data_IF_664549494750
#
_entry.id   IF_664549494750
#
_cell.length_a   1.000
_cell.length_b   1.000
_cell.length_c   1.000
_cell.angle_alpha   90.00
_cell.angle_beta   90.00
_cell.angle_gamma   90.00
#
_symmetry.space_group_name_H-M   'P 1'
#
loop_
_entity.id
_entity.type
_entity.pdbx_description
1 polymer ?
#
# COMPACT_ATOMS: atom_id res chain seq x y z
N UNK A 1 -14.31 -6.94 27.02
CA UNK A 1 -14.81 -6.32 25.29
C UNK A 1 -14.89 -7.45 24.59
N UNK A 2 -16.01 -7.15 23.99
CA UNK A 2 -16.63 -8.41 22.78
C UNK A 2 -15.62 -8.70 21.97
N UNK A 3 -15.91 -9.64 21.38
CA UNK A 3 -14.64 -9.65 19.62
C UNK A 3 -15.27 -8.65 18.63
N UNK A 4 -16.11 -8.09 18.92
CA UNK A 4 -16.91 -7.09 17.43
C UNK A 4 -16.24 -5.49 18.75
N UNK A 5 -15.99 -5.47 19.60
CA UNK A 5 -15.26 -4.31 20.20
C UNK A 5 -13.54 -4.39 20.17
N UNK A 6 -13.37 -5.14 20.71
CA UNK A 6 -11.75 -5.60 19.67
C UNK A 6 -11.45 -5.53 18.31
N UNK A 7 -12.46 -5.80 17.51
CA UNK A 7 -12.24 -5.77 15.68
C UNK A 7 -12.33 -4.63 15.78
N UNK A 8 -13.55 -3.45 16.06
CA UNK A 8 -13.63 -2.11 15.92
C UNK A 8 -12.30 -1.22 15.86
N UNK A 9 -11.75 -1.55 17.24
CA UNK A 9 -10.67 -0.80 18.12
C UNK A 9 -9.56 -1.06 17.26
N UNK A 10 -9.46 -2.15 17.13
CA UNK A 10 -7.90 -2.62 15.84
C UNK A 10 -8.06 -2.32 14.40
N UNK A 11 -9.14 -2.13 13.76
CA UNK A 11 -9.53 -1.64 12.47
C UNK A 11 -9.57 -0.36 12.97
N UNK A 12 -9.82 0.91 13.51
CA UNK A 12 -9.63 2.25 13.85
C UNK A 12 -7.92 2.25 14.38
N UNK A 13 -7.57 1.46 15.38
CA UNK A 13 -5.80 1.92 15.10
C UNK A 13 -4.91 1.48 13.60
N UNK A 14 -5.46 0.88 13.06
CA UNK A 14 -4.67 0.32 12.05
C UNK A 14 -4.91 1.33 10.90
N UNK A 15 -6.18 1.62 11.16
CA UNK A 15 -6.32 2.81 9.81
C UNK A 15 -6.41 4.13 10.19
N UNK A 16 -6.18 4.95 11.45
CA UNK A 16 -5.04 5.90 11.46
C UNK A 16 -4.01 5.86 11.92
N UNK A 17 -2.73 4.73 11.99
CA UNK A 17 -1.38 4.42 11.92
C UNK A 17 -1.38 4.99 10.08
N UNK A 18 -1.90 4.16 9.50
CA UNK A 18 -1.99 3.48 7.74
C UNK A 18 -1.83 5.28 7.07
N UNK A 19 -3.23 5.78 7.41
CA UNK A 19 -3.16 7.03 7.09
C UNK A 19 -2.34 7.85 7.61
N UNK A 20 -1.96 8.10 8.85
CA UNK A 20 -0.71 9.18 9.35
C UNK A 20 0.65 8.70 8.84
N UNK A 21 1.06 7.67 8.53
CA UNK A 21 1.89 6.98 7.76
C UNK A 21 2.13 7.61 6.27
N UNK A 22 0.80 7.60 5.66
CA UNK A 22 0.64 7.62 3.90
C UNK A 22 0.25 9.09 4.13
N UNK A 23 -0.32 9.65 4.99
CA UNK A 23 -0.83 11.31 5.27
C UNK A 23 0.97 12.16 6.01
N UNK A 24 2.43 11.37 6.18
CA UNK A 24 3.31 12.43 6.85
C UNK A 24 4.24 13.20 5.77
N UNK A 25 4.57 14.13 6.18
CA UNK A 25 5.88 15.48 5.72
C UNK A 25 6.73 13.99 4.50
N UNK A 26 7.43 13.67 4.82
CA UNK A 26 8.14 12.87 4.77
C UNK A 26 7.61 11.60 3.50
N UNK A 27 5.94 11.15 3.47
CA UNK A 27 5.80 10.34 2.27
C UNK A 27 5.19 11.24 1.29
N UNK A 28 4.57 12.24 1.94
CA UNK A 28 4.34 13.27 1.30
C UNK A 28 5.00 14.21 -0.10
N UNK A 29 6.30 14.09 -0.08
CA UNK A 29 7.34 14.66 -0.28
C UNK A 29 7.41 13.28 -1.74
N UNK A 30 8.08 12.16 -0.80
CA UNK A 30 7.64 11.36 -2.18
C UNK A 30 6.51 11.18 -2.86
N UNK A 31 5.51 11.26 -2.63
CA UNK A 31 4.10 11.09 -3.63
C UNK A 31 4.23 12.45 -3.78
N UNK A 32 4.67 13.83 -4.01
CA UNK A 32 4.89 14.85 -5.13
C UNK A 32 6.08 14.18 -6.04
N UNK A 33 6.71 13.38 -5.46
CA UNK A 33 8.09 13.28 -6.60
C UNK A 33 7.26 12.34 -7.10
N UNK A 34 6.80 11.62 -7.07
CA UNK A 34 5.79 10.52 -7.91
C UNK A 34 4.98 10.81 -8.80
N UNK A 35 4.07 11.90 -7.91
CA UNK A 35 3.03 12.38 -9.00
C UNK A 35 3.60 13.45 -10.00
N UNK A 36 5.03 13.79 -9.88
CA UNK A 36 5.12 14.38 -10.69
C UNK A 36 5.63 14.34 -12.21
N UNK A 37 5.92 12.49 -11.90
CA UNK A 37 6.67 11.85 -13.21
C UNK A 37 5.36 11.87 -14.29
N UNK A 38 5.98 11.90 -15.31
CA UNK A 38 4.95 11.22 -16.36
C UNK A 38 4.25 9.71 -16.03
N UNK A 39 3.18 9.62 -16.29
CA UNK A 39 2.60 8.04 -16.03
C UNK A 39 2.78 6.92 -16.17
N UNK A 40 3.72 7.14 -17.31
CA UNK A 40 4.18 5.93 -17.70
C UNK A 40 5.63 5.94 -17.08
N UNK A 41 5.97 6.80 -16.07
CA UNK A 41 7.46 6.39 -15.22
C UNK A 41 6.91 6.00 -13.96
N UNK A 42 5.96 6.11 -13.51
CA UNK A 42 5.36 5.76 -12.17
C UNK A 42 5.18 4.52 -12.15
N UNK A 43 5.05 3.12 -12.37
CA UNK A 43 5.16 1.73 -12.21
C UNK A 43 6.51 1.67 -12.29
N UNK A 44 7.68 2.06 -12.75
CA UNK A 44 9.15 2.17 -12.41
C UNK A 44 9.72 2.72 -10.99
N UNK A 45 8.94 3.73 -10.85
CA UNK A 45 9.35 4.43 -9.47
C UNK A 45 8.62 3.74 -8.12
N UNK A 46 7.82 3.10 -8.93
CA UNK A 46 7.42 2.13 -7.33
C UNK A 46 8.22 0.85 -7.07
N UNK A 47 8.75 0.26 -7.72
CA UNK A 47 9.59 -0.63 -7.61
C UNK A 47 11.33 -0.31 -6.91
N UNK A 48 11.47 1.01 -7.91
CA UNK A 48 12.91 1.58 -7.48
C UNK A 48 13.28 2.19 -6.45
N UNK A 49 11.78 2.87 -5.75
CA UNK A 49 11.79 4.15 -4.75
C UNK A 49 10.54 3.60 -3.84
N UNK A 50 9.31 3.22 -3.94
CA UNK A 50 8.29 3.11 -3.23
C UNK A 50 8.62 1.38 -2.45
N UNK A 51 9.01 0.55 -3.12
CA UNK A 51 9.05 -0.83 -2.87
C UNK A 51 10.93 -1.39 -2.04
N UNK A 52 11.86 -0.43 -2.08
CA UNK A 52 13.14 -0.03 -1.71
C UNK A 52 13.07 0.29 -0.21
N UNK A 53 13.58 -0.27 0.54
CA UNK A 53 13.85 0.48 1.89
C UNK A 53 15.01 1.70 2.24
N UNK A 54 15.95 1.02 1.44
CA UNK A 54 17.28 2.32 1.29
C UNK A 54 16.44 3.50 0.73
N UNK A 55 15.81 3.01 -0.43
CA UNK A 55 15.56 4.65 -0.65
C UNK A 55 14.62 5.57 0.05
N UNK A 56 13.58 4.94 0.68
CA UNK A 56 12.95 5.42 1.45
C UNK A 56 13.63 5.95 2.64
N UNK A 57 14.29 5.46 3.38
CA UNK A 57 15.39 6.04 4.30
C UNK A 57 16.35 6.95 3.91
N UNK A 58 16.48 7.13 3.01
CA UNK A 58 17.71 8.12 2.23
C UNK A 58 16.47 9.37 1.83
N UNK A 59 15.32 9.20 2.12
CA UNK A 59 14.52 9.95 1.99
C UNK A 59 13.82 10.27 3.11
N UNK A 60 13.92 10.13 4.40
CA UNK A 60 13.47 9.93 6.10
C UNK A 60 12.34 9.60 6.12
N UNK A 61 11.84 8.90 5.01
CA UNK A 61 10.72 7.72 5.16
C UNK A 61 10.57 6.89 6.18
N UNK A 62 10.07 6.92 7.30
CA UNK A 62 10.15 5.94 8.39
C UNK A 62 8.66 5.19 8.27
N UNK A 63 9.30 3.77 7.60
CA UNK A 63 7.69 3.19 7.52
C UNK A 63 7.42 2.29 8.96
N UNK A 64 6.31 2.76 9.49
CA UNK A 64 6.07 1.99 11.08
C UNK A 64 5.92 0.44 11.11
N UNK A 65 5.97 -0.16 12.07
CA UNK A 65 6.02 -1.12 12.50
C UNK A 65 4.87 -2.10 12.10
N UNK A 66 5.12 -3.09 11.22
CA UNK A 66 3.80 -3.59 10.76
C UNK A 66 2.98 -3.21 9.58
N UNK A 67 3.46 -2.53 8.96
CA UNK A 67 3.12 -1.75 7.90
C UNK A 67 3.77 -1.96 6.27
N UNK A 68 3.47 -2.49 5.49
CA UNK A 68 3.85 -2.85 4.36
C UNK A 68 3.17 -1.94 3.08
N UNK A 69 4.49 -1.41 2.21
CA UNK A 69 4.36 -1.01 1.20
C UNK A 69 4.56 -2.45 0.05
N UNK A 70 3.68 -2.28 -0.73
CA UNK A 70 3.42 -4.06 -1.65
C UNK A 70 2.78 -3.33 -2.74
N UNK A 71 2.83 -4.39 -4.28
CA UNK A 71 2.49 -4.26 -5.42
C UNK A 71 1.08 -5.32 -5.19
N UNK A 72 -0.19 -5.25 -5.64
CA UNK A 72 -1.30 -6.08 -5.55
C UNK A 72 -1.87 -5.91 -6.76
N UNK A 73 -2.04 -6.76 -7.28
CA UNK A 73 -2.85 -7.35 -8.57
C UNK A 73 -4.88 -7.60 -7.70
N UNK A 74 -5.81 -7.40 -8.34
CA UNK A 74 -6.70 -7.42 -7.70
C UNK A 74 -7.69 -8.41 -9.20
N UNK A 75 -8.72 -8.80 -8.38
CA UNK A 75 -9.59 -9.62 -9.21
C UNK A 75 -10.03 -9.00 -10.52
N UNK A 76 -10.76 -7.52 -10.08
CA UNK A 76 -11.84 -6.58 -10.35
C UNK A 76 -10.75 -5.84 -11.73
N UNK A 77 -9.21 -6.06 -11.83
CA UNK A 77 -8.30 -4.91 -12.54
C UNK A 77 -8.47 -3.86 -12.58
N UNK A 78 -8.77 -3.39 -10.79
CA UNK A 78 -8.72 -1.97 -10.98
C UNK A 78 -6.68 -1.65 -11.10
N UNK A 79 -6.82 -0.23 -11.32
CA UNK A 79 -5.52 0.11 -11.97
C UNK A 79 -4.84 0.37 -10.80
N UNK A 80 -4.52 -0.56 -9.62
CA UNK A 80 -3.39 -0.61 -8.75
C UNK A 80 -1.94 -0.22 -9.01
N UNK A 81 -0.94 0.74 -8.67
CA UNK A 81 0.19 0.90 -8.91
C UNK A 81 0.62 0.23 -7.59
N UNK A 82 0.49 0.28 -6.58
CA UNK A 82 0.96 -0.38 -5.25
C UNK A 82 -0.16 0.48 -4.03
N UNK A 83 0.18 -0.60 -3.09
CA UNK A 83 -0.83 -0.29 -1.97
C UNK A 83 0.39 0.05 -0.49
N UNK A 84 -0.33 0.72 0.54
CA UNK A 84 0.12 0.42 2.12
C UNK A 84 -0.83 -0.27 2.94
N UNK A 85 -0.36 -1.14 3.17
CA UNK A 85 -1.14 -2.13 4.14
C UNK A 85 -0.46 -2.43 5.71
N UNK A 86 -1.51 -2.21 6.37
CA UNK A 86 -1.24 -3.28 8.19
C UNK A 86 -1.98 -4.16 8.08
N UNK A 87 -1.66 -5.47 8.31
CA UNK A 87 -2.57 -6.45 8.98
C UNK A 87 -3.07 -6.39 10.09
N UNK A 88 -3.94 -7.10 10.80
CA UNK A 88 -4.76 -6.89 11.76
C UNK A 88 -4.18 -7.97 12.61
N UNK A 89 -4.30 -7.94 13.93
CA UNK A 89 -4.17 -9.19 15.06
C UNK A 89 -4.85 -10.11 14.31
N UNK A 90 -4.19 -12.05 14.74
CA UNK A 90 -4.94 -12.98 13.79
C UNK A 90 -5.87 -13.44 14.57
N UNK A 91 -6.87 -14.08 14.00
CA UNK A 91 -8.41 -14.61 14.69
C UNK A 91 -9.14 -13.54 14.19
N UNK A 92 -9.62 -12.63 14.15
CA UNK A 92 -9.24 -11.30 13.68
C UNK A 92 -10.53 -11.63 12.68
N UNK A 93 -11.68 -11.92 12.28
CA UNK A 93 -12.74 -11.94 10.84
C UNK A 93 -12.03 -11.40 10.12
N UNK A 94 -11.63 -10.09 10.24
CA UNK A 94 -11.24 -9.02 9.17
C UNK A 94 -9.38 -9.22 9.51
N UNK A 95 -8.65 -9.20 8.34
CA UNK A 95 -7.65 -9.17 7.89
C UNK A 95 -6.84 -8.28 8.26
N UNK A 96 -7.13 -7.56 7.11
CA UNK A 96 -5.93 -6.16 6.90
C UNK A 96 -6.65 -4.68 6.74
N UNK A 97 -6.05 -3.38 6.74
CA UNK A 97 -6.84 -2.26 6.36
C UNK A 97 -5.33 -1.81 5.30
N UNK A 98 -6.28 -1.42 4.18
CA UNK A 98 -4.90 -1.12 3.04
C UNK A 98 -5.31 0.00 2.58
N UNK A 99 -4.68 0.76 1.89
CA UNK A 99 -4.44 2.00 1.37
C UNK A 99 -4.15 1.95 0.04
N UNK A 100 -4.94 1.68 -1.35
CA UNK A 100 -4.56 1.62 -2.02
C UNK A 100 -4.08 2.90 -3.14
N UNK A 101 -3.45 2.92 -4.25
CA UNK A 101 -2.76 4.07 -4.76
C UNK A 101 -2.91 3.48 -6.66
N UNK A 102 -3.54 4.11 -7.17
CA UNK A 102 -4.26 3.80 -8.65
C UNK A 102 -3.28 4.79 -9.51
N UNK A 103 -3.41 4.08 -11.18
CA UNK A 103 -3.22 4.78 -12.10
C UNK A 103 -4.33 5.48 -12.44
N UNK A 104 -3.75 6.91 -13.20
CA UNK A 104 -5.09 7.69 -13.23
C UNK A 104 -5.42 7.14 -14.81
N UNK A 105 -4.68 6.74 -15.76
CA UNK A 105 -5.12 5.86 -16.88
C UNK A 105 -6.18 5.03 -16.65
N UNK A 106 -5.99 4.06 -16.00
CA UNK A 106 -7.46 3.33 -15.71
C UNK A 106 -6.65 2.32 -15.83
N UNK A 107 -5.69 1.78 -16.43
CA UNK A 107 -4.98 0.87 -16.69
C UNK A 107 -4.34 -0.03 -15.60
N UNK A 108 -4.54 -1.29 -15.27
CA UNK A 108 -4.07 -1.91 -13.86
C UNK A 108 -1.76 -2.33 -14.56
N UNK A 109 -1.38 -2.17 -13.41
CA UNK A 109 0.27 -1.94 -13.41
C UNK A 109 0.66 -3.53 -13.42
N UNK A 110 -0.29 -4.12 -12.66
CA UNK A 110 0.05 -6.16 -12.62
C UNK A 110 -2.12 -6.46 -12.62
N UNK A 111 -1.71 -7.34 -13.57
CA UNK A 111 -3.00 -8.13 -14.19
C UNK A 111 -3.48 -9.55 -12.99
N UNK A 112 -4.34 -9.38 -12.38
CA UNK A 112 -4.43 -10.97 -11.51
C UNK A 112 -3.96 -12.41 -12.62
N UNK A 113 -4.78 -12.05 -14.11
CA UNK A 113 -4.25 -13.37 -14.76
C UNK A 113 -2.59 -13.69 -15.04
N UNK A 114 -1.57 -12.35 -14.61
CA UNK A 114 0.15 -12.74 -14.55
C UNK A 114 0.32 -13.86 -13.03
N UNK A 115 -0.72 -13.91 -12.31
CA UNK A 115 -0.29 -14.84 -11.23
C UNK A 115 -1.19 -16.10 -11.06
N UNK A 116 -1.89 -16.36 -11.98
CA UNK A 116 -2.48 -17.64 -12.03
C UNK A 116 -2.32 -19.00 -12.87
N UNK A 117 -1.16 -18.39 -13.43
CA UNK A 117 -0.13 -19.44 -13.69
C UNK A 117 1.15 -20.11 -13.11
N UNK A 118 1.04 -19.37 -11.98
CA UNK A 118 2.12 -19.85 -10.64
C UNK A 118 1.53 -20.69 -10.32
N UNK A 119 0.11 -21.50 -9.66
CA UNK A 119 -0.20 -21.66 -8.97
C UNK A 119 -0.40 -23.38 -9.27
N UNK A 120 -0.34 -23.97 -10.89
CA UNK A 120 -0.53 -25.07 -11.53
C UNK A 120 0.52 -25.76 -11.31
#
# INVERSE_FOLDING_TARGET
>A
MTTQEVLAKEIEAALSEVTSFVCSPAMQDVMQEFFSLPEEQRPQYVLDVLLNPGELERRKVDVPSGVIIQRSAFRDNRPTLFCVTKYLPPGLGWKKVTVTIDNSRGEPALSFSNFEDVAA
#
